data_IF_146199254539
#
_entry.id   IF_146199254539
#
_cell.length_a   1.000
_cell.length_b   1.000
_cell.length_c   1.000
_cell.angle_alpha   90.00
_cell.angle_beta   90.00
_cell.angle_gamma   90.00
#
_symmetry.space_group_name_H-M   'P 1'
#
loop_
_entity.id
_entity.type
_entity.pdbx_description
1 polymer ?
#
# COMPACT_ATOMS: atom_id res chain seq x y z
N UNK A 1 -14.64 21.40 -14.30
CA UNK A 1 -13.15 20.92 -14.04
C UNK A 1 -12.61 20.53 -15.39
N UNK A 2 -11.53 19.98 -15.82
CA UNK A 2 -10.99 19.55 -16.39
C UNK A 2 -10.97 18.32 -16.18
N UNK A 3 -10.34 17.12 -17.07
CA UNK A 3 -10.45 15.66 -16.70
C UNK A 3 -8.89 15.74 -16.33
N UNK A 4 -8.77 15.18 -15.19
CA UNK A 4 -6.88 14.65 -15.03
C UNK A 4 -6.77 14.03 -16.37
N UNK A 5 -5.13 14.79 -16.44
CA UNK A 5 -4.26 13.39 -17.58
C UNK A 5 -3.97 12.54 -16.96
N UNK A 6 -3.90 11.44 -18.08
CA UNK A 6 -3.67 9.86 -17.60
C UNK A 6 -2.68 9.90 -17.90
N UNK A 7 -1.26 9.99 -17.43
CA UNK A 7 0.22 9.51 -17.91
C UNK A 7 0.66 8.00 -17.52
N UNK A 8 1.62 6.98 -18.60
CA UNK A 8 2.04 6.20 -17.79
C UNK A 8 3.12 6.44 -17.58
N UNK A 9 3.36 5.37 -16.18
CA UNK A 9 4.84 5.55 -15.50
C UNK A 9 5.99 4.91 -16.46
N UNK A 10 5.58 4.26 -17.62
CA UNK A 10 6.57 3.76 -17.89
C UNK A 10 7.39 4.60 -19.19
N UNK A 11 5.82 5.67 -19.40
CA UNK A 11 6.83 6.66 -20.74
C UNK A 11 6.91 8.25 -20.44
N UNK A 12 7.17 8.65 -18.58
CA UNK A 12 7.14 9.69 -18.74
C UNK A 12 8.05 9.41 -17.10
N UNK A 13 9.17 11.06 -17.31
CA UNK A 13 10.33 11.17 -16.41
C UNK A 13 9.38 11.69 -14.97
N UNK A 14 10.21 11.36 -13.97
CA UNK A 14 9.63 11.88 -13.09
C UNK A 14 10.16 13.52 -12.79
N UNK A 15 10.90 14.09 -13.37
CA UNK A 15 11.27 15.06 -13.85
C UNK A 15 9.83 16.10 -14.24
N UNK A 16 9.06 15.30 -15.14
CA UNK A 16 8.12 15.73 -15.89
C UNK A 16 6.71 16.63 -14.88
N UNK A 17 6.95 15.85 -13.42
CA UNK A 17 5.89 15.72 -12.77
C UNK A 17 6.25 17.26 -11.66
N UNK A 18 5.03 17.88 -11.72
CA UNK A 18 5.37 19.32 -10.78
C UNK A 18 4.46 19.07 -9.67
N UNK A 19 4.64 19.52 -8.62
CA UNK A 19 4.21 19.83 -7.11
C UNK A 19 3.04 20.93 -7.27
N UNK A 20 1.73 20.77 -6.83
CA UNK A 20 1.18 21.75 -6.53
C UNK A 20 1.08 22.46 -5.15
N UNK A 21 0.80 23.58 -5.08
CA UNK A 21 0.80 24.54 -3.90
C UNK A 21 -0.23 23.04 -2.49
N UNK A 22 0.51 22.88 -1.54
CA UNK A 22 -0.14 22.81 -0.18
C UNK A 22 -1.42 22.80 0.15
N UNK A 23 -2.34 22.02 0.53
CA UNK A 23 -3.62 22.03 1.01
C UNK A 23 -3.48 21.34 2.37
N UNK A 24 -4.10 22.45 3.32
CA UNK A 24 -4.31 21.67 4.69
C UNK A 24 -5.47 21.46 5.33
N UNK A 25 -5.88 20.10 5.52
CA UNK A 25 -6.99 19.28 5.87
C UNK A 25 -7.75 20.36 7.41
N UNK A 26 -9.02 20.20 7.70
CA UNK A 26 -9.02 20.43 8.88
C UNK A 26 -8.61 19.91 10.03
N UNK A 27 -7.67 18.66 10.11
CA UNK A 27 -7.33 18.29 10.75
C UNK A 27 -5.77 18.55 11.02
N UNK A 28 -5.79 19.23 10.24
CA UNK A 28 -3.91 20.41 10.44
C UNK A 28 -3.28 19.37 9.93
N UNK A 29 -3.49 18.46 8.84
CA UNK A 29 -2.53 17.45 7.97
C UNK A 29 -2.08 18.01 6.62
N UNK A 30 -0.89 18.27 5.61
CA UNK A 30 -1.25 18.96 4.62
C UNK A 30 -1.31 17.78 3.35
N UNK A 31 -1.65 18.18 2.45
CA UNK A 31 -1.68 17.37 1.39
C UNK A 31 -1.27 17.99 -0.27
N UNK A 32 -0.25 17.31 -0.85
CA UNK A 32 0.24 17.84 -2.21
C UNK A 32 -0.19 17.24 -3.29
N UNK A 33 -0.85 17.60 -4.36
CA UNK A 33 -1.05 16.96 -5.51
C UNK A 33 -0.16 16.94 -6.56
N UNK A 34 -0.38 16.21 -7.54
CA UNK A 34 0.76 16.27 -8.91
C UNK A 34 -0.31 16.79 -9.91
N UNK A 35 0.75 17.56 -11.09
CA UNK A 35 0.35 18.12 -12.16
C UNK A 35 1.47 17.96 -13.31
N UNK A 36 0.77 17.26 -14.15
CA UNK A 36 1.51 17.30 -15.36
C UNK A 36 1.20 18.10 -16.57
N UNK A 37 2.39 18.95 -17.33
CA UNK A 37 1.69 19.68 -18.27
C UNK A 37 0.55 20.68 -17.33
N UNK A 38 1.00 21.32 -16.07
CA UNK A 38 -0.20 22.35 -15.46
C UNK A 38 -1.42 21.83 -15.15
N UNK A 39 -1.78 20.34 -15.70
CA UNK A 39 -3.30 20.15 -15.43
C UNK A 39 -2.55 18.85 -13.75
N UNK A 40 -3.99 18.54 -13.77
CA UNK A 40 -4.11 17.40 -12.45
C UNK A 40 -3.79 15.86 -13.47
N UNK A 41 -2.68 15.33 -12.77
CA UNK A 41 -2.16 14.06 -13.49
C UNK A 41 -3.14 12.87 -12.33
N UNK A 42 -3.18 11.61 -13.68
CA UNK A 42 -3.38 10.18 -12.62
C UNK A 42 -2.51 9.59 -13.61
N UNK A 43 -2.20 8.31 -12.96
CA UNK A 43 -0.75 7.42 -13.07
C UNK A 43 -1.36 6.01 -13.55
N UNK A 44 -0.83 5.99 -15.05
CA UNK A 44 -1.24 4.35 -15.54
C UNK A 44 -0.58 3.77 -15.08
N UNK A 45 -0.28 2.60 -14.26
CA UNK A 45 0.45 1.75 -14.24
C UNK A 45 0.17 0.04 -15.20
N UNK A 46 1.42 -0.12 -15.29
CA UNK A 46 0.96 -1.58 -16.08
C UNK A 46 0.81 -2.44 -15.03
N UNK A 47 0.36 -3.58 -16.27
CA UNK A 47 0.35 -5.09 -15.05
C UNK A 47 1.26 -5.67 -13.66
N UNK A 48 0.57 -5.48 -12.64
CA UNK A 48 1.10 -6.11 -11.76
C UNK A 48 0.81 -7.00 -10.63
N UNK A 49 1.63 -7.91 -10.41
CA UNK A 49 1.24 -9.32 -9.79
C UNK A 49 0.88 -8.60 -7.90
N UNK A 50 -0.28 -9.08 -7.57
CA UNK A 50 -0.42 -9.01 -5.91
C UNK A 50 -0.81 -10.36 -5.25
N UNK A 51 0.28 -10.66 -4.63
CA UNK A 51 0.65 -11.96 -4.04
C UNK A 51 -0.57 -11.92 -3.20
N UNK A 52 -0.67 -10.75 -1.99
CA UNK A 52 -1.47 -10.69 -1.09
C UNK A 52 -3.11 -10.81 -1.17
N UNK A 53 -3.24 -9.95 -2.82
CA UNK A 53 -4.66 -9.41 -3.03
C UNK A 53 -5.06 -8.01 -1.88
N UNK A 54 -6.61 -8.45 -2.04
CA UNK A 54 -6.67 -7.28 -1.17
C UNK A 54 -6.64 -7.50 -0.07
N UNK A 55 -6.00 -6.81 0.95
CA UNK A 55 -6.33 -7.16 2.37
C UNK A 55 -7.44 -5.79 3.23
N UNK A 56 -7.77 -6.44 4.40
CA UNK A 56 -8.40 -5.41 5.25
C UNK A 56 -7.98 -5.28 6.19
N UNK A 57 -8.08 -4.14 6.80
CA UNK A 57 -7.66 -3.94 8.07
C UNK A 57 -8.23 -3.11 9.23
N UNK A 58 -8.71 -3.61 10.49
CA UNK A 58 -9.22 -2.38 11.01
C UNK A 58 -8.40 -1.60 12.39
N UNK A 59 -8.41 -0.48 12.77
CA UNK A 59 -8.03 -0.29 13.51
C UNK A 59 -8.85 0.76 14.03
N UNK A 60 -8.29 0.24 15.01
CA UNK A 60 -9.44 1.11 16.50
C UNK A 60 -8.77 2.45 16.62
N UNK A 61 -9.60 3.86 16.83
CA UNK A 61 -9.30 4.86 16.70
C UNK A 61 -8.69 5.42 18.74
N UNK A 62 -8.37 5.95 18.64
CA UNK A 62 -8.16 6.94 20.65
C UNK A 62 -9.97 7.00 21.20
N UNK A 63 -10.77 7.21 20.16
CA UNK A 63 -12.12 7.36 20.86
C UNK A 63 -13.01 6.15 20.26
N UNK A 64 -12.20 4.99 20.35
CA UNK A 64 -13.16 3.73 20.22
C UNK A 64 -13.47 3.15 19.12
N UNK A 65 -13.66 4.52 17.73
CA UNK A 65 -14.16 4.26 16.70
C UNK A 65 -13.44 2.85 16.08
N UNK A 66 -13.60 2.19 14.96
CA UNK A 66 -13.72 1.23 14.09
C UNK A 66 -12.84 1.82 12.98
N UNK A 67 -11.52 2.02 11.95
CA UNK A 67 -11.71 2.33 11.34
C UNK A 67 -11.28 1.48 10.08
N UNK A 68 -11.90 0.65 9.12
CA UNK A 68 -11.60 -0.30 8.06
C UNK A 68 -10.64 0.50 6.97
N UNK A 69 -9.59 0.17 6.80
CA UNK A 69 -9.08 0.39 5.73
C UNK A 69 -8.81 -1.18 4.75
N UNK A 70 -8.78 -0.91 2.93
CA UNK A 70 -8.40 -1.89 1.97
C UNK A 70 -7.02 -1.16 1.52
N UNK A 71 -5.82 -2.05 1.34
CA UNK A 71 -4.70 -1.88 0.74
C UNK A 71 -4.58 -3.54 -0.22
N UNK A 72 -3.98 -2.68 -1.26
CA UNK A 72 -2.96 -4.05 -2.57
C UNK A 72 -1.87 -3.90 -2.38
N UNK A 73 -0.80 -4.51 -2.32
CA UNK A 73 0.97 -4.27 -2.15
C UNK A 73 0.83 -5.04 -3.93
N UNK A 74 1.24 -4.46 -4.80
CA UNK A 74 1.90 -4.64 -6.29
C UNK A 74 3.43 -5.10 -6.24
N UNK A 75 3.60 -6.28 -6.93
CA UNK A 75 5.07 -7.06 -6.67
C UNK A 75 5.78 -6.41 -7.88
N UNK A 76 7.39 -5.83 -7.23
CA UNK A 76 7.66 -5.86 -8.82
C UNK A 76 8.60 -6.71 -8.76
N UNK A 77 8.04 -7.59 -9.86
CA UNK A 77 8.91 -8.77 -9.58
C UNK A 77 10.57 -8.57 -10.91
N UNK A 78 11.16 -9.12 -10.78
CA UNK A 78 12.94 -8.83 -11.35
C UNK A 78 13.22 -7.34 -11.05
N UNK A 79 12.62 -6.33 -10.46
CA UNK A 79 13.48 -5.21 -9.77
C UNK A 79 13.97 -5.68 -8.66
N UNK A 80 15.17 -4.76 -8.19
CA UNK A 80 16.03 -5.13 -6.78
C UNK A 80 15.24 -5.39 -5.61
N UNK A 81 15.66 -6.77 -4.97
CA UNK A 81 15.11 -6.99 -3.56
C UNK A 81 15.49 -6.03 -2.72
N UNK A 82 16.48 -5.08 -2.59
CA UNK A 82 16.98 -3.96 -1.76
C UNK A 82 15.99 -2.76 -2.24
N UNK A 83 16.09 -2.63 -3.19
CA UNK A 83 15.19 -1.20 -3.89
C UNK A 83 16.40 0.31 -3.64
N UNK A 84 17.68 -0.37 -3.74
CA UNK A 84 18.79 1.02 -3.73
C UNK A 84 18.71 1.39 -5.67
N UNK A 85 18.84 -0.38 -6.34
CA UNK A 85 19.54 -0.49 -7.79
C UNK A 85 18.74 0.02 -8.86
N UNK A 86 18.64 0.93 -9.85
CA UNK A 86 17.56 0.83 -11.12
C UNK A 86 17.46 -0.71 -11.96
N UNK A 87 16.07 -0.94 -12.00
CA UNK A 87 16.28 -2.17 -13.45
C UNK A 87 16.93 -2.03 -14.37
N UNK A 88 17.71 -2.79 -14.81
CA UNK A 88 18.10 -2.80 -16.54
C UNK A 88 17.32 -3.50 -17.68
N UNK A 89 16.14 -4.61 -17.28
CA UNK A 89 15.24 -4.72 -17.93
C UNK A 89 14.38 -3.75 -18.36
N UNK A 90 14.07 -4.13 -19.84
CA UNK A 90 13.13 -2.63 -20.30
C UNK A 90 11.95 -3.27 -20.34
N UNK A 91 11.13 -3.95 -19.56
CA UNK A 91 9.85 -4.26 -19.53
C UNK A 91 9.02 -3.00 -18.65
N UNK A 92 7.84 -3.45 -18.86
CA UNK A 92 6.74 -2.12 -18.80
C UNK A 92 7.34 -2.77 -17.03
N UNK A 93 7.22 -2.96 -16.15
CA UNK A 93 7.21 -3.26 -14.48
C UNK A 93 8.84 -2.40 -14.10
N UNK A 94 10.03 -2.76 -14.90
CA UNK A 94 11.04 -2.15 -15.11
C UNK A 94 11.18 -1.12 -14.93
N UNK A 95 10.93 -0.46 -16.13
CA UNK A 95 10.73 0.64 -16.06
C UNK A 95 9.88 2.04 -15.30
N UNK A 96 8.08 1.10 -14.52
CA UNK A 96 7.72 1.66 -13.03
C UNK A 96 8.54 1.86 -12.80
N UNK A 97 9.20 0.68 -12.35
CA UNK A 97 10.26 0.47 -10.77
C UNK A 97 11.28 1.89 -11.12
N UNK A 98 11.97 1.89 -11.93
CA UNK A 98 13.12 3.25 -12.53
C UNK A 98 12.20 4.66 -12.15
N UNK A 99 11.00 4.79 -13.02
CA UNK A 99 10.00 6.18 -12.30
C UNK A 99 9.62 6.19 -11.04
N UNK A 100 9.53 5.27 -10.13
CA UNK A 100 9.52 5.50 -8.85
C UNK A 100 10.60 5.46 -7.68
N UNK A 101 11.30 4.86 -8.35
CA UNK A 101 12.35 5.37 -7.90
C UNK A 101 13.31 6.74 -7.68
N UNK A 102 13.22 7.02 -9.07
CA UNK A 102 13.38 8.73 -9.32
C UNK A 102 12.66 9.10 -8.77
N UNK A 103 11.34 9.17 -8.50
CA UNK A 103 9.87 10.22 -8.17
C UNK A 103 10.03 10.21 -6.30
N UNK A 104 10.74 9.15 -6.00
CA UNK A 104 11.08 8.95 -4.84
C UNK A 104 11.97 10.41 -3.93
N UNK A 105 12.90 10.76 -5.00
CA UNK A 105 13.86 10.99 -4.64
C UNK A 105 13.58 12.46 -5.24
N UNK A 106 12.47 12.73 -6.28
CA UNK A 106 12.17 14.33 -6.57
C UNK A 106 11.07 14.62 -5.52
N UNK A 107 9.97 13.54 -5.02
CA UNK A 107 9.53 14.10 -3.65
C UNK A 107 10.49 14.86 -2.52
N UNK A 108 11.49 13.77 -1.93
CA UNK A 108 12.11 14.39 -1.48
C UNK A 108 12.90 15.67 -2.04
N UNK A 109 13.10 16.19 -2.91
CA UNK A 109 13.65 17.52 -3.16
C UNK A 109 13.00 18.39 -2.85
N UNK A 110 11.75 17.96 -3.67
CA UNK A 110 10.41 18.65 -3.49
C UNK A 110 10.29 19.21 -2.05
N UNK A 111 10.69 18.44 -0.69
CA UNK A 111 9.94 18.77 0.69
C UNK A 111 10.85 19.14 1.20
N UNK A 112 12.72 19.19 0.47
CA UNK A 112 13.42 20.50 0.46
C UNK A 112 13.22 21.33 0.45
N UNK A 113 12.82 21.65 -1.05
CA UNK A 113 12.77 23.02 -1.55
C UNK A 113 11.59 23.94 -0.50
N UNK A 114 10.23 23.14 -0.57
CA UNK A 114 9.15 23.58 0.12
C UNK A 114 9.02 23.47 1.77
N UNK A 115 9.83 23.10 2.38
CA UNK A 115 10.22 22.77 3.47
C UNK A 115 9.28 23.86 4.75
N UNK A 116 9.83 25.30 4.17
CA UNK A 116 8.48 25.61 5.37
C UNK A 116 6.97 25.93 4.70
N UNK A 117 6.47 25.36 3.51
CA UNK A 117 5.29 25.38 2.89
C UNK A 117 4.78 23.89 3.86
N UNK A 118 5.12 22.88 3.54
CA UNK A 118 4.58 21.82 3.83
C UNK A 118 4.64 21.28 5.14
N UNK A 119 6.12 21.90 6.11
CA UNK A 119 5.87 21.33 7.36
C UNK A 119 5.55 22.42 8.38
N UNK A 120 5.90 23.58 7.67
CA UNK A 120 4.99 25.29 8.46
C UNK A 120 7.11 25.77 9.41
N UNK A 121 7.78 24.84 8.72
CA UNK A 121 9.00 25.65 9.39
C UNK A 121 10.11 24.74 7.94
N UNK A 122 11.24 25.60 8.23
CA UNK A 122 12.25 25.24 7.25
C UNK A 122 13.11 24.35 8.28
N UNK A 123 13.38 23.01 7.29
CA UNK A 123 13.95 21.74 7.82
C UNK A 123 15.30 21.73 6.65
N UNK A 124 16.50 21.21 7.34
CA UNK A 124 17.34 20.86 6.66
C UNK A 124 17.15 19.05 5.97
N UNK A 125 17.70 19.14 4.58
CA UNK A 125 17.58 18.00 4.03
C UNK A 125 17.77 16.59 4.11
N UNK A 126 19.07 16.16 5.45
CA UNK A 126 19.22 15.11 6.39
C UNK A 126 17.55 14.62 7.16
N UNK A 127 17.27 15.54 8.03
CA UNK A 127 15.74 15.64 8.60
C UNK A 127 14.40 15.32 7.56
N UNK A 128 14.44 16.44 6.88
CA UNK A 128 13.40 15.82 5.76
C UNK A 128 13.91 14.12 5.04
N UNK A 129 14.73 13.64 4.86
CA UNK A 129 15.32 12.35 4.52
C UNK A 129 14.75 11.17 5.16
N UNK A 130 15.42 11.22 6.82
CA UNK A 130 14.67 10.68 7.88
C UNK A 130 13.34 10.50 8.33
N UNK A 131 12.30 11.74 7.62
CA UNK A 131 11.39 11.79 8.16
C UNK A 131 10.29 11.07 6.48
N UNK A 132 10.60 10.84 5.81
CA UNK A 132 10.35 10.18 4.47
C UNK A 132 10.07 8.76 4.64
N UNK A 133 8.57 8.81 4.45
CA UNK A 133 8.38 7.48 4.69
C UNK A 133 8.25 6.83 3.15
N UNK A 134 9.16 5.97 2.49
CA UNK A 134 9.09 5.38 1.55
C UNK A 134 7.88 4.31 0.75
N UNK A 135 7.92 4.83 -0.13
CA UNK A 135 6.36 4.39 -0.97
C UNK A 135 6.78 2.72 -1.63
N UNK A 136 8.36 3.02 -1.83
CA UNK A 136 8.76 1.37 -2.38
C UNK A 136 9.07 0.68 -1.24
N UNK A 137 8.60 -0.30 -1.07
CA UNK A 137 8.80 -1.36 -0.03
C UNK A 137 9.54 -2.80 0.18
N UNK A 138 10.87 -2.63 0.69
CA UNK A 138 11.50 -4.06 0.43
C UNK A 138 11.09 -5.23 2.01
N UNK A 139 11.68 -6.34 1.74
CA UNK A 139 11.33 -6.91 2.64
C UNK A 139 12.64 -7.19 3.57
N UNK A 140 12.11 -7.29 4.94
CA UNK A 140 12.99 -6.98 6.06
C UNK A 140 12.50 -7.76 7.11
N UNK A 141 13.89 -8.26 7.92
CA UNK A 141 13.97 -8.94 8.68
C UNK A 141 13.94 -8.15 10.44
N UNK A 142 13.42 -8.33 11.54
CA UNK A 142 13.68 -8.12 12.50
C UNK A 142 15.04 -8.29 13.31
N UNK A 143 15.81 -7.42 13.25
CA UNK A 143 16.95 -7.73 13.87
C UNK A 143 17.44 -6.70 15.45
N UNK A 144 18.38 -7.14 16.44
CA UNK A 144 18.62 -6.64 17.34
C UNK A 144 18.60 -5.12 17.71
N UNK A 145 19.27 -4.70 16.75
CA UNK A 145 19.68 -3.32 15.94
C UNK A 145 18.73 -2.67 15.35
N UNK A 146 17.43 -3.02 15.17
CA UNK A 146 15.87 -2.80 14.39
C UNK A 146 15.75 -3.47 12.82
N UNK A 147 15.58 -2.98 12.15
CA UNK A 147 14.69 -3.34 10.72
C UNK A 147 15.96 -3.45 9.59
N UNK A 148 16.30 -4.76 9.02
CA UNK A 148 17.55 -4.55 8.14
C UNK A 148 16.78 -5.51 6.79
N UNK A 149 17.06 -4.79 5.58
CA UNK A 149 16.33 -5.33 3.78
C UNK A 149 16.99 -6.89 4.17
N UNK A 150 16.13 -7.79 3.69
CA UNK A 150 16.75 -9.02 3.64
C UNK A 150 17.04 -9.40 2.48
N UNK A 151 16.28 -8.81 0.91
CA UNK A 151 16.58 -9.35 0.28
C UNK A 151 15.60 -10.55 -0.65
N UNK A 152 14.65 -11.32 0.40
CA UNK A 152 13.89 -12.62 0.30
C UNK A 152 12.61 -12.40 -0.71
N UNK A 153 11.94 -10.76 -0.61
CA UNK A 153 11.09 -11.08 -2.18
C UNK A 153 11.33 -9.60 -2.88
N UNK A 154 10.67 -9.29 -3.83
CA UNK A 154 10.89 -8.30 -4.72
C UNK A 154 10.57 -7.12 -4.09
N UNK A 155 10.88 -5.53 -4.12
CA UNK A 155 10.03 -4.71 -3.64
C UNK A 155 8.64 -4.53 -4.07
N UNK A 156 8.16 -4.01 -3.38
CA UNK A 156 6.54 -3.59 -3.38
C UNK A 156 5.76 -2.36 -3.14
N UNK A 157 4.79 -1.73 -4.27
CA UNK A 157 4.25 -0.78 -4.20
C UNK A 157 2.65 -0.90 -3.51
N UNK A 158 2.49 -0.06 -2.57
CA UNK A 158 1.25 -0.11 -1.96
C UNK A 158 0.03 0.75 -2.04
N UNK A 159 -1.24 0.32 -2.92
CA UNK A 159 -2.24 1.08 -3.09
C UNK A 159 -3.41 0.97 -2.18
N UNK A 160 -3.68 2.52 -1.49
CA UNK A 160 -4.89 2.44 -0.45
C UNK A 160 -6.33 2.52 -1.52
N UNK A 161 -6.81 1.42 -1.44
CA UNK A 161 -8.23 1.18 -1.91
C UNK A 161 -8.82 2.44 -1.16
N UNK A 162 -9.76 2.73 -2.28
CA UNK A 162 -10.62 4.24 -1.75
C UNK A 162 -11.74 3.68 -1.33
N UNK A 163 -12.28 3.60 -0.24
CA UNK A 163 -13.36 3.38 0.55
C UNK A 163 -13.99 4.54 1.29
N UNK A 164 -15.22 5.07 0.90
CA UNK A 164 -15.66 6.82 2.05
C UNK A 164 -16.59 6.11 2.21
N UNK A 165 -17.27 6.27 3.05
CA UNK A 165 -18.69 6.18 3.67
C UNK A 165 -19.18 5.02 3.37
N UNK A 166 -18.74 3.89 3.93
CA UNK A 166 -19.42 2.62 3.24
C UNK A 166 -19.21 2.01 1.47
N UNK A 167 -18.66 3.27 1.00
CA UNK A 167 -18.46 3.17 -0.83
C UNK A 167 -17.17 3.19 -1.38
N UNK A 168 -17.27 2.22 -2.33
CA UNK A 168 -16.06 1.84 -3.00
C UNK A 168 -16.07 2.93 -4.02
N UNK A 169 -14.81 4.08 -4.17
CA UNK A 169 -14.81 5.01 -5.16
C UNK A 169 -13.82 4.82 -6.26
N UNK A 170 -13.88 3.47 -6.91
CA UNK A 170 -13.17 3.33 -7.85
C UNK A 170 -14.19 2.69 -8.97
N UNK A 171 -13.74 2.59 -10.33
CA UNK A 171 -14.32 1.76 -11.45
C UNK A 171 -13.41 0.62 -11.71
N UNK A 172 -13.87 -0.40 -11.84
CA UNK A 172 -13.21 -2.09 -11.40
C UNK A 172 -14.13 -2.98 -12.97
N UNK A 173 -13.23 -3.07 -13.80
CA UNK A 173 -13.41 -3.95 -14.90
C UNK A 173 -12.88 -5.93 -15.17
N UNK A 174 -13.65 -6.30 -15.66
CA UNK A 174 -12.66 -7.31 -15.26
C UNK A 174 -11.98 -7.55 -17.34
N UNK A 175 -11.15 -8.72 -17.31
CA UNK A 175 -10.33 -9.08 -18.39
C UNK A 175 -10.85 -8.70 -19.48
N UNK A 176 -12.47 -9.68 -19.32
CA UNK A 176 -13.33 -9.22 -20.31
C UNK A 176 -13.93 -7.81 -21.11
N UNK A 177 -13.41 -7.02 -20.11
CA UNK A 177 -14.14 -5.34 -19.81
C UNK A 177 -15.28 -5.23 -19.21
N UNK A 178 -15.75 -6.33 -18.50
CA UNK A 178 -16.95 -5.81 -17.86
C UNK A 178 -17.12 -5.79 -17.04
N UNK A 179 -17.90 -4.51 -16.11
CA UNK A 179 -18.00 -3.99 -15.08
C UNK A 179 -18.41 -4.80 -14.07
N UNK A 180 -17.34 -4.69 -12.78
CA UNK A 180 -17.64 -5.28 -11.63
C UNK A 180 -17.82 -4.02 -10.87
N UNK A 181 -19.61 -4.35 -10.74
CA UNK A 181 -19.76 -3.42 -9.25
C UNK A 181 -19.28 -3.48 -7.55
N UNK A 182 -18.66 -2.92 -7.04
CA UNK A 182 -18.44 -3.19 -6.18
C UNK A 182 -18.76 -2.68 -4.47
N UNK A 183 -18.69 -3.11 -3.65
CA UNK A 183 -19.11 -3.01 -2.13
C UNK A 183 -17.60 -3.15 -1.25
N UNK A 184 -17.61 -2.39 -0.22
CA UNK A 184 -16.78 -2.69 0.58
C UNK A 184 -15.97 -4.48 0.67
N UNK A 185 -17.36 -5.06 0.91
CA UNK A 185 -17.21 -6.32 1.79
C UNK A 185 -16.88 -7.66 0.33
N UNK A 186 -17.00 -6.80 -0.75
CA UNK A 186 -16.68 -7.74 -2.21
C UNK A 186 -15.67 -7.50 -2.56
N UNK A 187 -14.95 -6.53 -2.03
CA UNK A 187 -13.01 -6.38 -2.52
C UNK A 187 -12.14 -7.32 -1.91
N UNK A 188 -12.23 -8.37 -1.41
CA UNK A 188 -11.20 -9.38 -1.19
C UNK A 188 -11.16 -10.34 -1.86
N UNK A 189 -12.82 -11.09 -2.90
CA UNK A 189 -13.11 -11.68 -3.64
C UNK A 189 -13.01 -10.89 -5.17
N UNK A 190 -13.74 -9.36 -5.42
CA UNK A 190 -12.75 -8.76 -6.57
C UNK A 190 -11.39 -8.99 -6.89
N UNK A 191 -10.37 -8.91 -5.89
CA UNK A 191 -9.23 -9.16 -5.70
C UNK A 191 -8.32 -10.10 -4.77
N UNK A 192 -8.83 -11.40 -5.25
CA UNK A 192 -8.50 -12.51 -4.53
C UNK A 192 -6.54 -12.43 -4.54
N UNK A 193 -6.03 -13.38 -3.64
CA UNK A 193 -4.75 -13.52 -3.51
C UNK A 193 -3.91 -13.85 -5.19
N UNK A 194 -2.93 -13.63 -5.38
CA UNK A 194 -2.24 -13.85 -6.74
C UNK A 194 -2.77 -13.50 -8.00
N UNK A 195 -3.94 -12.60 -7.45
CA UNK A 195 -4.66 -12.01 -8.52
C UNK A 195 -3.74 -10.92 -9.70
N UNK A 196 -3.88 -10.27 -10.66
CA UNK A 196 -3.27 -9.24 -11.44
C UNK A 196 -4.08 -8.54 -11.66
N UNK A 197 -3.23 -7.11 -12.01
CA UNK A 197 -4.23 -6.00 -11.74
C UNK A 197 -3.43 -5.07 -12.63
N UNK A 198 -4.25 -3.96 -13.66
CA UNK A 198 -3.49 -2.33 -14.23
C UNK A 198 -4.16 -1.82 -13.96
N UNK A 199 -3.86 -0.89 -13.61
CA UNK A 199 -4.41 0.27 -12.40
C UNK A 199 -3.93 1.92 -13.03
N UNK A 200 -5.04 3.01 -12.74
CA UNK A 200 -5.04 4.51 -13.10
C UNK A 200 -4.98 4.42 -11.08
N UNK A 201 -4.01 5.21 -10.84
CA UNK A 201 -3.92 5.90 -9.68
C UNK A 201 -4.37 7.09 -9.83
N UNK A 202 -4.37 8.30 -8.27
CA UNK A 202 -3.61 8.97 -8.25
C UNK A 202 -3.05 9.30 -6.93
N UNK A 203 -2.00 10.08 -7.08
CA UNK A 203 -0.71 9.68 -5.88
C UNK A 203 -1.05 11.45 -5.36
N UNK A 204 -0.70 11.01 -3.91
CA UNK A 204 -1.01 12.29 -3.35
C UNK A 204 0.23 12.15 -2.03
N UNK A 205 0.90 13.70 -2.03
CA UNK A 205 1.75 13.42 -0.66
C UNK A 205 1.02 13.75 0.47
N UNK A 206 0.99 13.15 1.36
CA UNK A 206 0.37 13.45 2.73
C UNK A 206 1.90 14.26 3.97
N UNK A 207 1.23 14.51 4.41
CA UNK A 207 2.61 15.22 6.19
C UNK A 207 1.56 15.35 6.85
N UNK A 208 2.11 14.32 7.76
CA UNK A 208 1.47 14.30 9.45
C UNK A 208 2.53 14.92 10.62
N UNK A 209 2.29 16.05 11.03
CA UNK A 209 3.60 16.30 12.00
C UNK A 209 5.11 16.40 11.43
N UNK A 210 5.72 15.51 11.62
CA UNK A 210 6.99 16.09 10.87
C UNK A 210 7.21 14.47 9.92
N UNK A 211 6.45 13.76 9.70
CA UNK A 211 6.50 12.49 8.47
C UNK A 211 5.87 12.81 7.53
N UNK A 212 6.52 12.36 6.23
CA UNK A 212 5.92 12.52 5.17
C UNK A 212 5.84 11.42 4.25
N UNK A 213 4.70 10.96 3.00
CA UNK A 213 4.97 10.40 2.38
C UNK A 213 4.42 10.75 1.70
N UNK A 214 4.20 9.01 0.34
CA UNK A 214 3.00 8.96 -0.78
C UNK A 214 1.77 8.10 -0.68
N UNK A 215 0.57 8.30 -1.05
CA UNK A 215 -0.50 7.35 -0.98
C UNK A 215 -0.90 7.73 -2.96
N UNK A 216 -1.39 6.15 -3.03
CA UNK A 216 -1.91 5.78 -4.41
C UNK A 216 -2.85 5.45 -4.34
N UNK A 217 -4.12 5.80 -4.43
CA UNK A 217 -5.55 5.72 -4.68
C UNK A 217 -5.92 5.60 -6.17
N UNK A 218 -6.16 4.11 -6.40
CA UNK A 218 -6.86 3.65 -7.40
C UNK A 218 -8.18 3.89 -7.81
N UNK A 219 -8.44 4.66 -9.19
CA UNK A 219 -9.53 5.42 -9.95
C UNK A 219 -10.07 4.21 -10.74
N UNK A 220 -9.32 3.95 -11.31
CA UNK A 220 -9.54 2.91 -12.73
C UNK A 220 -9.08 1.46 -12.42
N UNK A 221 -9.66 0.24 -12.41
CA UNK A 221 -9.05 -0.71 -12.33
C UNK A 221 -9.24 -2.00 -13.29
N UNK A 222 -8.42 -2.97 -13.96
CA UNK A 222 -8.58 -3.83 -14.87
C UNK A 222 -7.97 -4.86 -14.15
N UNK A 223 -8.96 -5.67 -13.52
CA UNK A 223 -8.33 -7.21 -13.08
C UNK A 223 -7.99 -8.33 -13.58
N UNK A 224 -7.55 -9.35 -13.64
CA UNK A 224 -7.01 -10.52 -14.20
C UNK A 224 -6.83 -11.20 -12.93
N UNK A 225 -8.08 -12.25 -12.93
CA UNK A 225 -8.28 -13.29 -11.57
C UNK A 225 -6.95 -14.64 -12.38
N UNK A 226 -6.33 -15.06 -11.57
CA UNK A 226 -5.43 -16.24 -11.70
C UNK A 226 -6.10 -17.29 -12.44
N UNK A 227 -6.29 -17.50 -13.32
CA UNK A 227 -6.50 -19.01 -13.93
C UNK A 227 -6.12 -20.16 -12.90
N UNK A 228 -6.86 -20.49 -11.89
CA UNK A 228 -6.64 -21.92 -11.43
C UNK A 228 -6.02 -22.90 -12.34
N UNK A 229 -4.86 -23.56 -13.01
CA UNK A 229 -5.14 -24.88 -13.85
C UNK A 229 -5.80 -25.82 -12.70
N UNK A 230 -6.61 -26.55 -13.54
CA UNK A 230 -7.28 -27.25 -12.99
C UNK A 230 -6.04 -28.79 -13.56
N UNK A 231 -6.50 -29.76 -12.86
CA UNK A 231 -5.92 -31.01 -13.16
C UNK A 231 -6.22 -31.87 -14.63
N UNK A 232 -7.01 -30.93 -15.10
CA UNK A 232 -8.16 -31.51 -16.76
C UNK A 232 -7.11 -30.35 -17.79
N UNK A 233 -6.72 -29.29 -17.11
CA UNK A 233 -5.99 -28.14 -17.95
C UNK A 233 -4.71 -29.06 -17.84
N UNK A 234 -4.08 -30.03 -17.00
CA UNK A 234 -2.65 -30.40 -16.76
C UNK A 234 -2.64 -31.62 -17.51
N UNK A 235 -3.90 -32.27 -17.85
CA UNK A 235 -3.76 -33.60 -18.28
C UNK A 235 -4.47 -34.09 -19.86
N UNK A 236 -4.61 -32.62 -20.26
CA UNK A 236 -5.56 -32.05 -21.52
C UNK A 236 -4.96 -32.82 -22.70
N UNK A 237 -3.55 -32.99 -22.95
CA UNK A 237 -2.44 -33.37 -23.97
C UNK A 237 -3.05 -35.21 -23.35
N UNK A 238 -2.84 -35.74 -22.54
CA UNK A 238 -3.18 -37.21 -22.37
C UNK A 238 -4.82 -37.86 -22.92
N UNK A 239 -5.69 -36.55 -22.79
CA UNK A 239 -6.93 -37.19 -22.89
C UNK A 239 -7.58 -36.75 -24.69
N UNK A 240 -6.76 -36.22 -25.46
CA UNK A 240 -6.84 -35.90 -26.61
C UNK A 240 -6.06 -37.35 -26.96
N UNK A 241 -5.47 -37.99 -27.01
CA UNK A 241 -4.67 -39.25 -27.58
C UNK A 241 -4.95 -40.79 -27.14
N UNK A 242 -6.33 -40.69 -26.83
CA UNK A 242 -7.35 -42.00 -26.50
C UNK A 242 -8.28 -42.13 -27.21
N UNK A 243 -8.31 -42.41 -28.45
CA UNK A 243 -9.56 -42.81 -29.08
C UNK A 243 -10.94 -43.61 -28.58
N UNK A 244 -11.97 -42.47 -28.86
CA UNK A 244 -12.78 -42.75 -27.91
C UNK A 244 -13.44 -43.77 -28.11
N UNK A 245 -13.71 -44.65 -26.96
CA UNK A 245 -14.16 -46.50 -27.31
C UNK A 245 -15.50 -46.35 -27.62
N UNK A 246 -16.10 -46.70 -28.79
CA UNK A 246 -17.60 -46.86 -28.94
C UNK A 246 -18.66 -47.04 -27.91
N UNK A 247 -19.85 -46.58 -27.87
CA UNK A 247 -20.67 -46.40 -26.93
C UNK A 247 -21.28 -47.26 -27.08
N UNK A 248 -21.57 -48.14 -25.95
CA UNK A 248 -22.70 -49.61 -26.81
C UNK A 248 -23.78 -48.96 -25.36
N UNK A 249 -25.07 -48.52 -25.60
CA UNK A 249 -25.95 -47.88 -24.65
C UNK A 249 -26.60 -49.30 -23.77
N UNK A 250 -26.16 -49.71 -23.20
CA UNK A 250 -26.91 -50.77 -21.79
C UNK A 250 -26.47 -50.87 -20.69
N UNK A 251 -27.78 -50.15 -19.44
CA UNK A 251 -27.96 -50.58 -17.99
C UNK A 251 -27.13 -50.88 -17.15
N UNK A 252 -27.14 -50.24 -16.31
CA UNK A 252 -27.44 -50.59 -14.91
C UNK A 252 -27.17 -49.28 -13.96
N UNK A 253 -27.77 -48.95 -13.19
CA UNK A 253 -28.44 -48.42 -11.84
C UNK A 253 -27.57 -49.52 -10.50
N UNK A 254 -26.23 -48.92 -9.98
CA UNK A 254 -25.91 -49.34 -8.78
C UNK A 254 -25.45 -48.66 -8.15
N UNK A 255 -25.88 -48.25 -6.69
CA UNK A 255 -25.55 -47.39 -6.10
C UNK A 255 -24.16 -47.45 -4.80
N UNK A 256 -23.34 -46.39 -4.71
CA UNK A 256 -22.84 -46.31 -3.92
C UNK A 256 -22.10 -45.07 -3.43
N UNK A 257 -22.68 -44.93 -1.95
CA UNK A 257 -22.61 -43.50 -1.37
C UNK A 257 -21.38 -43.81 -1.10
N UNK A 258 -20.45 -42.79 -1.18
CA UNK A 258 -19.32 -42.04 -0.02
C UNK A 258 -20.35 -40.88 0.46
N UNK A 259 -19.90 -41.42 1.53
CA UNK A 259 -19.98 -40.02 2.70
C UNK A 259 -19.19 -39.03 2.40
N UNK A 260 -19.26 -37.83 2.99
CA UNK A 260 -18.67 -36.49 2.99
C UNK A 260 -17.92 -36.40 4.36
N UNK A 261 -16.43 -37.14 4.49
CA UNK A 261 -16.02 -36.62 5.79
C UNK A 261 -15.10 -37.18 5.42
N UNK A 262 -13.71 -35.93 5.29
CA UNK A 262 -12.32 -36.33 5.13
C UNK A 262 -11.97 -34.68 5.08
N UNK A 263 -12.54 -33.58 5.60
CA UNK A 263 -11.29 -32.35 5.66
C UNK A 263 -10.32 -32.78 6.60
N UNK A 264 -9.01 -32.70 5.97
CA UNK A 264 -7.87 -32.83 5.85
C UNK A 264 -7.42 -31.52 6.46
N UNK A 265 -7.22 -31.42 7.93
CA UNK A 265 -6.42 -30.44 8.47
C UNK A 265 -5.07 -30.28 8.28
N UNK A 266 -4.93 -29.49 7.43
CA UNK A 266 -3.53 -28.34 7.09
C UNK A 266 -3.04 -27.84 8.44
N UNK A 267 -2.29 -28.34 9.34
CA UNK A 267 -1.74 -28.07 10.49
C UNK A 267 -1.06 -26.33 10.01
N UNK A 268 -1.80 -25.45 10.56
CA UNK A 268 -1.43 -23.88 10.20
C UNK A 268 -0.23 -24.38 11.41
N UNK A 269 1.01 -24.10 11.58
CA UNK A 269 2.17 -24.06 12.32
C UNK A 269 2.13 -22.45 12.87
N UNK A 270 1.60 -22.97 14.46
CA UNK A 270 0.81 -21.93 15.47
C UNK A 270 2.56 -21.32 15.53
N UNK A 271 2.45 -19.98 15.30
CA UNK A 271 2.94 -18.93 15.67
C UNK A 271 2.85 -19.12 17.17
N UNK A 272 3.91 -18.81 18.24
CA UNK A 272 3.93 -19.14 19.67
C UNK A 272 3.31 -17.94 20.12
N UNK A 273 2.35 -18.05 20.81
CA UNK A 273 1.81 -17.12 21.69
C UNK A 273 2.39 -16.23 22.55
N UNK A 274 2.73 -15.30 22.75
CA UNK A 274 3.36 -14.11 23.54
C UNK A 274 2.88 -14.59 25.02
N UNK A 275 4.12 -15.35 25.86
CA UNK A 275 3.91 -15.64 27.08
C UNK A 275 3.54 -14.38 28.45
N UNK A 276 1.89 -14.37 28.52
CA UNK A 276 1.82 -13.44 29.54
C UNK A 276 3.02 -12.84 30.69
N UNK A 277 3.53 -11.26 29.93
CA UNK A 277 4.75 -10.94 31.04
C UNK A 277 3.67 -10.33 31.98
N UNK A 278 4.43 -10.94 33.35
CA UNK A 278 4.14 -10.25 34.75
C UNK A 278 3.78 -8.37 34.99
N UNK A 279 3.17 -8.35 35.48
CA UNK A 279 3.03 -6.52 35.73
C UNK A 279 3.88 -5.93 36.21
N UNK A 280 4.18 -4.96 35.30
CA UNK A 280 4.99 -3.98 35.19
C UNK A 280 5.33 -3.24 36.69
N UNK A 281 6.30 -2.61 37.30
CA UNK A 281 6.00 -2.04 38.68
C UNK A 281 5.78 -0.86 38.38
N UNK A 282 4.34 -0.19 39.40
CA UNK A 282 3.92 1.04 39.16
C UNK A 282 5.34 1.91 39.23
N UNK A 283 5.04 3.23 38.57
CA UNK A 283 5.71 4.40 38.22
C UNK A 283 5.73 4.90 39.74
N UNK A 284 6.99 5.68 39.83
CA UNK A 284 7.38 6.19 41.33
C UNK A 284 6.77 7.09 41.60
N UNK A 285 6.44 8.07 42.71
CA UNK A 285 5.63 9.22 42.69
C UNK A 285 6.56 10.09 42.05
N UNK A 286 6.02 11.34 40.89
CA UNK A 286 6.97 12.78 40.82
C UNK A 286 7.19 13.37 41.81
N UNK A 287 8.23 14.02 41.46
CA UNK A 287 9.36 14.78 42.57
C UNK A 287 8.42 16.28 43.03
N UNK A 288 8.05 16.56 44.07
CA UNK A 288 6.90 17.77 44.41
C UNK A 288 7.81 19.20 43.57
N UNK A 289 6.71 19.98 43.41
CA UNK A 289 7.43 21.50 42.48
C UNK A 289 8.59 22.02 43.70
N UNK A 290 9.05 22.94 43.17
CA UNK A 290 10.03 23.67 43.94
C UNK A 290 9.58 24.58 43.97
N UNK A 291 9.73 25.40 45.17
CA UNK A 291 9.14 26.67 45.51
C UNK A 291 9.35 28.10 45.15
N UNK A 292 8.68 28.47 44.80
CA UNK A 292 8.80 29.93 43.84
C UNK A 292 9.78 30.87 44.48
N UNK A 293 10.14 31.71 43.53
CA UNK A 293 11.04 32.02 44.20
C UNK A 293 10.52 33.61 44.49
N UNK A 294 11.17 34.72 45.69
CA UNK A 294 10.59 35.07 46.31
C UNK A 294 10.84 36.67 45.53
N UNK A 295 9.38 37.59 45.64
CA UNK A 295 9.40 38.84 45.03
C UNK A 295 10.43 39.46 45.48
N UNK A 296 11.40 39.87 44.60
CA UNK A 296 12.74 41.58 45.38
C UNK A 296 11.36 42.65 45.25
N UNK A 297 11.73 42.95 46.45
CA UNK A 297 11.20 44.13 46.98
C UNK A 297 11.60 45.33 45.56
N UNK A 298 10.61 46.13 44.89
CA UNK A 298 11.10 47.69 43.82
C UNK A 298 11.31 48.77 44.85
N UNK A 299 13.07 49.30 45.39
CA UNK A 299 13.16 50.30 45.96
C UNK A 299 12.88 51.40 45.06
N UNK A 300 12.04 52.09 45.61
CA UNK A 300 11.50 53.83 45.06
C UNK A 300 12.85 54.68 45.34
N UNK A 301 13.60 55.46 44.18
CA UNK A 301 14.70 56.28 43.78
C UNK A 301 14.13 57.21 43.97
N UNK A 302 13.88 58.47 45.05
CA UNK A 302 13.41 60.06 45.08
C UNK A 302 14.02 60.39 44.14
N UNK A 303 13.85 61.74 43.63
CA UNK A 303 14.27 62.57 42.69
C UNK A 303 14.30 63.63 44.03
N UNK A 304 15.44 64.41 43.39
CA UNK A 304 16.11 65.90 44.04
C UNK A 304 17.33 66.67 42.99
#
# INVERSE_FOLDING_TARGET
MAAPAVVSVSKISASDIQFAEPRRNKQGGVSVAFKYLNQNVQFRFPQFGFPGGCLMKENENKDGSVTTSYTMSASLQGCDPYGRERATATDDVSKAYNFLHDFQEAVIQAAVSNSAAWFGKKRGEESIRDSFNKFLSVSVDKTNDGWVPNGKYPPSLRFKMPVYDGKVSMEVIGEDGVDIPLQPSGLQEAFPKGCAAKMVAQGSIYVIGQTFGLTWKPTYVQVSKRKRQTARDMFKEDIDDSEAPAVVPGSAKAALGYDEEDAEEEEDAEAPTPTESAPAPSPAPAPAPAPAPAASGRRKVAKA
#
